data_IF_968690844759
#
_entry.id   IF_968690844759
#
_cell.length_a   1.000
_cell.length_b   1.000
_cell.length_c   1.000
_cell.angle_alpha   90.00
_cell.angle_beta   90.00
_cell.angle_gamma   90.00
#
_symmetry.space_group_name_H-M   'P 1'
#
loop_
_entity.id
_entity.type
_entity.pdbx_description
1 polymer ?
#
# COMPACT_ATOMS: atom_id res chain seq x y z
N UNK A 1 1.04 38.36 -0.41
CA UNK A 1 -0.36 38.55 0.11
C UNK A 1 -0.76 37.09 0.39
N UNK A 2 -1.46 37.46 1.77
CA UNK A 2 -1.93 35.58 2.00
C UNK A 2 -3.42 34.93 1.60
N UNK A 3 -3.61 33.95 2.51
CA UNK A 3 -4.49 33.06 2.06
C UNK A 3 -5.56 32.10 1.17
N UNK A 4 -5.70 31.30 1.21
CA UNK A 4 -6.63 30.64 1.81
C UNK A 4 -7.84 30.81 1.65
N UNK A 5 -8.90 29.63 1.62
CA UNK A 5 -9.62 28.19 1.37
C UNK A 5 -10.41 27.94 1.22
N UNK A 6 -10.55 26.49 1.56
CA UNK A 6 -12.47 26.01 1.23
C UNK A 6 -12.96 26.08 -0.01
N UNK A 7 -13.54 24.52 -0.33
CA UNK A 7 -14.46 23.70 0.45
C UNK A 7 -16.07 23.82 0.01
N UNK A 8 -16.70 23.24 -0.19
CA UNK A 8 -17.84 22.55 -0.18
C UNK A 8 -18.57 22.18 -1.21
N UNK A 9 -19.48 20.90 -1.38
CA UNK A 9 -20.36 20.28 -2.31
C UNK A 9 -21.31 20.52 -2.68
N UNK A 10 -21.97 20.25 -4.10
CA UNK A 10 -23.47 20.64 -4.02
C UNK A 10 -24.05 19.44 -4.07
N UNK A 11 -25.12 19.26 -2.73
CA UNK A 11 -26.92 18.59 -2.43
C UNK A 11 -26.85 17.90 -3.41
N UNK A 12 -27.31 16.70 -2.43
CA UNK A 12 -29.04 15.83 -2.63
C UNK A 12 -30.10 16.03 -3.02
N UNK A 13 -30.56 15.67 -4.18
CA UNK A 13 -32.18 15.88 -4.54
C UNK A 13 -32.58 14.57 -4.60
N UNK A 14 -33.97 15.17 -3.20
CA UNK A 14 -34.78 14.35 -2.86
C UNK A 14 -35.99 13.51 -4.01
N UNK A 15 -36.24 12.37 -3.52
CA UNK A 15 -37.67 11.58 -5.38
C UNK A 15 -38.80 12.00 -4.34
N UNK A 16 -39.93 11.83 -5.10
CA UNK A 16 -40.99 11.90 -4.83
C UNK A 16 -42.31 10.91 -3.81
N UNK A 17 -42.80 11.38 -2.67
CA UNK A 17 -43.78 10.76 -2.35
C UNK A 17 -44.77 10.26 -3.57
N UNK A 18 -45.09 8.84 -3.16
CA UNK A 18 -46.38 7.99 -3.60
C UNK A 18 -47.54 7.80 -2.66
N UNK A 19 -48.67 8.60 -3.19
CA UNK A 19 -49.67 7.74 -2.32
C UNK A 19 -50.75 6.98 -2.40
N UNK A 20 -51.36 6.41 -1.37
CA UNK A 20 -52.16 5.41 -1.61
C UNK A 20 -53.62 5.76 -2.02
N UNK A 21 -54.36 4.80 -2.64
CA UNK A 21 -55.83 4.77 -2.63
C UNK A 21 -56.42 4.43 -1.80
N UNK A 22 -57.51 4.74 -1.54
CA UNK A 22 -58.83 4.98 -0.50
C UNK A 22 -59.51 4.05 -0.86
N UNK A 23 -59.82 2.66 -0.59
CA UNK A 23 -60.73 1.80 -0.34
C UNK A 23 -61.79 1.69 0.75
N UNK A 24 -63.14 2.37 0.52
CA UNK A 24 -64.02 2.19 1.76
C UNK A 24 -65.61 1.06 1.38
N UNK A 25 -66.22 1.01 2.69
CA UNK A 25 -66.61 -0.30 2.96
C UNK A 25 -68.09 -0.48 2.30
N UNK A 26 -68.14 -2.02 2.75
CA UNK A 26 -69.53 -2.55 2.20
C UNK A 26 -69.78 -3.93 2.87
N UNK A 27 -70.66 -4.19 3.78
CA UNK A 27 -71.71 -5.87 4.29
C UNK A 27 -71.37 -5.73 5.37
N UNK A 28 -73.01 -5.64 5.16
CA UNK A 28 -73.71 -5.49 6.75
C UNK A 28 -73.92 -7.42 7.13
N UNK A 29 -74.47 -7.59 8.39
CA UNK A 29 -74.94 -8.29 9.39
C UNK A 29 -75.55 -9.62 9.55
N UNK A 30 -74.91 -10.04 10.81
CA UNK A 30 -75.91 -10.97 10.92
C UNK A 30 -76.92 -12.47 10.88
N UNK A 31 -75.78 -13.57 10.84
CA UNK A 31 -76.47 -14.32 11.38
C UNK A 31 -76.28 -15.72 12.22
N UNK A 32 -76.85 -16.01 12.86
CA UNK A 32 -76.76 -17.15 13.97
C UNK A 32 -76.88 -17.92 13.71
N UNK A 33 -76.23 -19.20 15.19
CA UNK A 33 -76.43 -20.46 15.14
C UNK A 33 -76.00 -21.47 14.65
N UNK A 34 -75.38 -22.51 15.53
CA UNK A 34 -74.96 -23.66 14.69
C UNK A 34 -73.88 -24.49 16.23
N UNK A 35 -74.32 -25.04 17.53
CA UNK A 35 -73.31 -25.68 17.47
C UNK A 35 -73.31 -27.07 17.18
N UNK A 36 -71.89 -27.15 16.86
CA UNK A 36 -71.58 -28.22 16.40
C UNK A 36 -70.08 -28.97 16.64
N UNK A 37 -70.11 -29.36 18.05
CA UNK A 37 -68.84 -29.83 18.80
C UNK A 37 -67.71 -31.10 17.72
N UNK A 38 -67.54 -30.31 16.64
CA UNK A 38 -66.07 -30.78 15.72
C UNK A 38 -65.12 -30.21 16.85
N UNK A 39 -64.33 -31.42 17.29
CA UNK A 39 -63.08 -31.27 18.31
C UNK A 39 -62.17 -30.65 17.51
N UNK A 40 -62.20 -29.46 17.11
CA UNK A 40 -60.70 -28.90 16.49
C UNK A 40 -59.50 -28.75 17.62
N UNK A 41 -58.76 -29.42 17.50
CA UNK A 41 -57.37 -29.60 18.16
C UNK A 41 -57.11 -28.37 18.55
N UNK A 42 -56.54 -28.55 19.65
CA UNK A 42 -56.13 -27.15 20.31
C UNK A 42 -54.55 -26.97 19.22
N UNK A 43 -54.85 -25.56 19.44
CA UNK A 43 -53.71 -24.86 18.38
C UNK A 43 -52.47 -25.21 18.37
N UNK A 44 -52.09 -25.13 20.01
CA UNK A 44 -50.77 -26.12 20.41
C UNK A 44 -50.33 -27.32 20.07
N UNK A 45 -51.48 -28.18 19.85
CA UNK A 45 -51.28 -29.53 19.16
C UNK A 45 -50.96 -29.43 17.49
N UNK A 46 -51.61 -28.78 17.10
CA UNK A 46 -50.88 -28.29 15.69
C UNK A 46 -49.28 -27.82 15.04
N UNK A 47 -49.25 -26.86 16.41
CA UNK A 47 -47.72 -26.58 16.46
C UNK A 47 -46.84 -28.01 16.92
N UNK A 48 -47.33 -28.86 17.72
CA UNK A 48 -46.39 -29.57 18.15
C UNK A 48 -46.27 -31.19 16.82
N UNK A 49 -47.40 -31.11 16.37
CA UNK A 49 -47.55 -32.21 15.54
C UNK A 49 -46.29 -31.41 14.06
N UNK A 50 -46.74 -30.19 13.79
CA UNK A 50 -45.50 -29.83 12.81
C UNK A 50 -44.35 -29.61 13.32
N UNK A 51 -43.71 -29.70 14.60
CA UNK A 51 -42.87 -29.59 15.63
C UNK A 51 -41.75 -30.99 15.26
N UNK A 52 -42.72 -32.12 15.77
CA UNK A 52 -42.45 -33.17 15.17
C UNK A 52 -42.09 -33.97 14.02
N UNK A 53 -43.05 -33.48 12.98
CA UNK A 53 -42.61 -33.21 11.28
C UNK A 53 -41.44 -32.82 10.94
N UNK A 54 -41.25 -31.65 11.34
CA UNK A 54 -39.71 -30.78 11.22
C UNK A 54 -38.28 -31.29 11.76
N UNK A 55 -38.67 -32.00 13.15
CA UNK A 55 -37.64 -32.95 13.90
C UNK A 55 -37.24 -34.33 13.06
N UNK A 56 -38.80 -34.48 12.70
CA UNK A 56 -38.69 -35.78 11.51
C UNK A 56 -37.54 -35.83 10.09
N UNK A 57 -37.88 -34.80 9.66
CA UNK A 57 -37.33 -34.34 8.52
C UNK A 57 -35.88 -33.57 8.61
N UNK A 58 -35.71 -33.09 9.76
CA UNK A 58 -33.90 -32.94 10.06
C UNK A 58 -33.64 -34.19 10.30
N UNK A 59 -34.30 -35.00 10.61
CA UNK A 59 -33.28 -35.96 11.19
C UNK A 59 -33.10 -37.04 9.60
N UNK A 60 -33.69 -36.90 9.24
CA UNK A 60 -33.68 -37.65 7.27
C UNK A 60 -33.06 -37.04 6.94
N UNK A 61 -33.06 -35.88 6.83
CA UNK A 61 -31.68 -34.60 6.30
C UNK A 61 -30.36 -35.30 6.48
N UNK A 62 -30.26 -34.82 8.03
CA UNK A 62 -28.96 -35.28 8.80
C UNK A 62 -28.54 -36.56 8.25
N UNK A 63 -29.17 -37.73 8.07
CA UNK A 63 -28.84 -39.06 7.49
C UNK A 63 -28.28 -39.01 6.21
N UNK A 64 -28.95 -38.11 5.21
CA UNK A 64 -28.49 -38.22 3.60
C UNK A 64 -27.21 -37.41 3.71
N UNK A 65 -27.34 -36.09 4.65
CA UNK A 65 -25.89 -35.47 4.50
C UNK A 65 -24.70 -36.37 5.01
N UNK A 66 -25.01 -37.42 5.89
CA UNK A 66 -23.85 -38.24 6.53
C UNK A 66 -23.23 -39.42 5.66
N UNK A 67 -24.44 -39.70 4.56
CA UNK A 67 -24.09 -40.69 3.49
C UNK A 67 -22.92 -40.58 3.28
N UNK A 68 -21.92 -41.79 2.45
CA UNK A 68 -21.66 -41.85 1.93
C UNK A 68 -21.33 -42.59 0.51
N UNK A 69 -22.07 -41.35 -0.32
CA UNK A 69 -22.02 -42.12 -1.87
C UNK A 69 -22.91 -41.57 -2.19
N UNK A 70 -23.34 -41.30 -3.82
CA UNK A 70 -23.98 -40.69 -4.42
C UNK A 70 -25.34 -41.69 -4.33
N UNK A 71 -25.21 -42.56 -4.27
CA UNK A 71 -26.31 -44.24 -4.35
C UNK A 71 -26.40 -44.40 -2.88
N UNK A 72 -26.20 -44.26 -2.13
CA UNK A 72 -27.39 -44.40 -0.37
C UNK A 72 -27.61 -43.32 0.02
N UNK A 73 -27.51 -41.94 -1.19
CA UNK A 73 -28.00 -40.80 -0.81
C UNK A 73 -29.41 -40.69 -1.47
N UNK A 74 -29.04 -41.22 -2.74
CA UNK A 74 -30.61 -41.54 -3.75
C UNK A 74 -31.59 -42.68 -2.80
N UNK A 75 -30.83 -43.97 -2.14
CA UNK A 75 -32.08 -44.97 -2.11
C UNK A 75 -32.57 -44.42 -0.94
N UNK A 76 -32.05 -43.74 0.42
CA UNK A 76 -32.58 -43.09 1.65
C UNK A 76 -33.62 -42.10 1.21
N UNK A 77 -32.96 -41.19 -0.02
CA UNK A 77 -34.54 -40.53 -0.51
C UNK A 77 -35.53 -41.09 -1.14
N UNK A 78 -35.42 -42.64 -1.53
CA UNK A 78 -36.57 -43.13 -1.79
C UNK A 78 -37.74 -43.51 -1.15
N UNK A 79 -37.10 -43.80 -0.02
CA UNK A 79 -37.76 -44.76 0.99
C UNK A 79 -38.70 -43.70 1.74
N UNK A 80 -38.45 -42.42 1.72
CA UNK A 80 -39.62 -40.88 2.88
C UNK A 80 -40.33 -40.75 1.28
N UNK A 81 -41.88 -40.22 1.75
CA UNK A 81 -42.73 -39.41 0.98
C UNK A 81 -42.08 -38.93 -0.04
N UNK A 82 -41.99 -38.84 -1.33
CA UNK A 82 -41.92 -37.98 -2.63
C UNK A 82 -41.81 -36.56 -2.89
N UNK A 83 -43.78 -36.47 -2.11
CA UNK A 83 -44.29 -35.05 -2.29
C UNK A 83 -43.23 -33.74 -1.44
N UNK A 84 -43.57 -34.14 -0.09
CA UNK A 84 -42.97 -32.75 0.55
C UNK A 84 -41.31 -32.50 0.24
N UNK A 85 -40.83 -33.80 0.48
CA UNK A 85 -38.98 -33.56 0.33
C UNK A 85 -39.05 -33.25 -1.64
N UNK A 86 -39.53 -33.55 -2.43
CA UNK A 86 -39.49 -33.31 -3.98
C UNK A 86 -39.84 -31.49 -3.66
N UNK A 87 -40.46 -31.13 -2.97
CA UNK A 87 -41.45 -29.90 -2.71
C UNK A 87 -39.85 -28.78 -2.08
N UNK A 88 -39.18 -29.41 -1.09
CA UNK A 88 -38.35 -29.11 0.01
C UNK A 88 -37.03 -28.67 -1.31
N UNK A 89 -36.90 -29.60 -1.97
CA UNK A 89 -35.51 -29.69 -3.33
C UNK A 89 -35.92 -29.10 -4.27
N UNK A 90 -37.12 -28.61 -4.60
CA UNK A 90 -37.14 -28.07 -5.92
C UNK A 90 -37.84 -26.64 -5.45
N UNK A 91 -37.69 -26.10 -4.49
CA UNK A 91 -37.29 -25.01 -3.67
C UNK A 91 -35.81 -24.54 -3.37
N UNK A 92 -35.19 -25.56 -3.14
CA UNK A 92 -34.24 -25.03 -2.36
C UNK A 92 -33.40 -24.94 -3.74
N UNK A 93 -33.15 -25.47 -5.21
CA UNK A 93 -33.00 -25.70 -6.06
C UNK A 93 -33.71 -24.41 -6.67
N UNK A 94 -34.88 -23.82 -6.62
CA UNK A 94 -34.86 -22.66 -7.18
C UNK A 94 -34.75 -21.31 -6.47
N UNK A 95 -34.08 -21.59 -5.76
CA UNK A 95 -33.49 -20.45 -4.41
C UNK A 95 -31.58 -20.50 -4.99
N UNK A 96 -31.29 -21.38 -5.11
CA UNK A 96 -30.05 -21.53 -5.83
C UNK A 96 -29.64 -20.88 -6.95
N UNK A 97 -30.80 -21.48 -7.91
CA UNK A 97 -30.50 -20.45 -9.60
C UNK A 97 -30.63 -19.16 -9.03
N UNK A 98 -31.95 -19.00 -8.43
CA UNK A 98 -32.09 -17.46 -8.42
C UNK A 98 -30.49 -16.86 -7.84
N UNK A 99 -30.04 -17.16 -6.45
CA UNK A 99 -29.16 -16.62 -6.56
C UNK A 99 -27.73 -16.66 -7.06
N UNK A 100 -27.69 -18.05 -7.97
CA UNK A 100 -26.83 -18.24 -8.94
C UNK A 100 -26.84 -17.02 -9.81
N UNK A 101 -28.01 -16.85 -10.51
CA UNK A 101 -28.58 -15.69 -11.47
C UNK A 101 -28.20 -14.78 -11.17
N UNK A 102 -28.41 -13.89 -9.94
CA UNK A 102 -27.82 -12.86 -8.98
C UNK A 102 -26.85 -12.48 -9.35
N UNK A 103 -25.88 -13.94 -8.88
CA UNK A 103 -24.58 -13.80 -8.77
C UNK A 103 -23.87 -13.56 -9.87
N UNK A 104 -24.28 -14.31 -10.68
CA UNK A 104 -23.95 -13.86 -12.50
C UNK A 104 -23.57 -12.67 -13.35
N UNK A 105 -25.13 -12.07 -12.85
CA UNK A 105 -25.87 -10.84 -13.04
C UNK A 105 -24.67 -9.47 -12.69
N UNK A 106 -24.70 -9.82 -11.12
CA UNK A 106 -23.51 -8.66 -10.60
C UNK A 106 -21.80 -8.68 -10.81
N UNK A 107 -21.69 -9.84 -11.09
CA UNK A 107 -20.34 -10.28 -12.21
C UNK A 107 -20.50 -9.59 -13.11
N UNK A 108 -21.11 -10.00 -13.87
CA UNK A 108 -21.47 -8.95 -15.19
C UNK A 108 -21.33 -7.56 -15.12
N UNK A 109 -22.04 -7.00 -14.45
CA UNK A 109 -22.37 -5.81 -14.28
C UNK A 109 -20.71 -5.46 -13.55
N UNK A 110 -20.36 -5.87 -12.63
CA UNK A 110 -19.14 -5.27 -12.13
C UNK A 110 -18.30 -5.33 -13.29
N UNK A 111 -17.63 -6.31 -13.80
CA UNK A 111 -16.99 -6.71 -15.73
C UNK A 111 -17.49 -5.56 -16.44
N UNK A 112 -17.93 -5.23 -16.61
CA UNK A 112 -18.76 -4.02 -17.69
C UNK A 112 -18.40 -2.74 -16.96
N UNK A 113 -18.62 -2.57 -15.75
CA UNK A 113 -18.17 -1.14 -14.93
C UNK A 113 -16.55 -1.22 -15.05
N UNK A 114 -16.05 -2.49 -14.61
CA UNK A 114 -14.38 -2.35 -14.69
C UNK A 114 -13.85 -2.15 -15.96
N UNK A 115 -14.28 -2.98 -16.95
CA UNK A 115 -13.83 -2.76 -18.59
C UNK A 115 -14.05 -1.25 -18.90
N UNK A 116 -15.17 -0.75 -18.79
CA UNK A 116 -15.70 0.66 -19.30
C UNK A 116 -15.09 1.60 -18.50
N UNK A 117 -14.32 1.58 -17.32
CA UNK A 117 -13.44 2.11 -16.00
C UNK A 117 -11.72 1.95 -16.92
N UNK A 118 -11.45 0.97 -17.30
CA UNK A 118 -10.44 0.28 -17.81
C UNK A 118 -10.38 1.36 -19.43
N UNK A 119 -11.23 1.09 -20.54
CA UNK A 119 -11.29 1.71 -21.25
C UNK A 119 -11.34 3.07 -21.48
N UNK A 120 -11.90 3.89 -20.44
CA UNK A 120 -12.27 5.38 -20.47
C UNK A 120 -10.50 5.74 -19.65
N UNK A 121 -10.16 4.89 -18.92
CA UNK A 121 -8.25 5.03 -18.31
C UNK A 121 -7.52 5.05 -19.43
N UNK A 122 -7.87 3.86 -20.32
CA UNK A 122 -6.65 4.14 -21.51
C UNK A 122 -6.75 4.86 -22.68
N UNK A 123 -8.13 5.54 -22.74
CA UNK A 123 -8.45 6.79 -23.49
C UNK A 123 -7.59 7.82 -22.80
N UNK A 124 -8.29 8.36 -21.49
CA UNK A 124 -7.34 9.39 -21.12
C UNK A 124 -5.89 9.35 -20.90
N UNK A 125 -5.30 8.40 -20.95
CA UNK A 125 -3.13 7.94 -21.18
C UNK A 125 -3.17 8.13 -22.53
N UNK A 126 -3.94 7.91 -23.32
CA UNK A 126 -3.52 8.10 -24.88
C UNK A 126 -4.08 9.21 -25.05
N UNK A 127 -4.90 10.05 -24.76
CA UNK A 127 -4.83 11.45 -25.22
C UNK A 127 -3.68 12.63 -24.92
N UNK A 128 -3.56 12.37 -23.06
CA UNK A 128 -2.11 12.94 -22.44
C UNK A 128 -0.71 12.51 -22.59
N UNK A 129 -0.92 11.38 -23.15
CA UNK A 129 0.41 10.95 -23.96
C UNK A 129 0.50 11.56 -25.66
N UNK A 130 -0.75 11.95 -26.46
CA UNK A 130 -0.52 12.46 -27.51
C UNK A 130 -0.24 13.85 -27.50
N UNK A 131 -0.93 14.61 -26.23
CA UNK A 131 -0.59 16.15 -25.93
C UNK A 131 0.16 16.82 -25.38
N UNK A 132 1.10 15.30 -25.06
CA UNK A 132 2.70 16.00 -24.35
C UNK A 132 4.03 15.39 -25.66
N UNK A 133 3.31 14.78 -26.39
CA UNK A 133 4.14 14.87 -28.04
C UNK A 133 4.28 15.32 -28.73
N UNK A 134 3.24 16.32 -28.66
CA UNK A 134 2.92 17.58 -29.74
C UNK A 134 2.97 18.93 -29.14
N UNK A 135 2.96 18.80 -27.51
CA UNK A 135 3.99 19.49 -26.95
C UNK A 135 5.38 19.73 -26.95
N UNK A 136 5.70 17.98 -26.80
CA UNK A 136 7.31 18.34 -27.40
C UNK A 136 7.94 18.45 -28.43
N UNK A 137 6.96 18.21 -29.63
CA UNK A 137 7.32 17.90 -31.21
C UNK A 137 7.31 19.82 -31.39
N UNK A 138 6.19 20.31 -31.44
CA UNK A 138 6.22 22.19 -31.20
C UNK A 138 7.28 22.94 -30.19
N UNK A 139 7.81 22.77 -28.94
CA UNK A 139 8.65 23.00 -28.77
C UNK A 139 10.26 22.64 -29.33
N UNK A 140 10.34 21.51 -29.97
CA UNK A 140 11.13 21.10 -30.87
C UNK A 140 11.29 21.72 -32.07
N UNK A 141 10.24 21.87 -32.61
CA UNK A 141 9.97 22.36 -34.00
C UNK A 141 10.46 24.20 -34.03
N UNK A 142 10.18 24.92 -32.94
CA UNK A 142 10.82 25.93 -32.91
C UNK A 142 12.01 26.02 -32.40
N UNK A 143 12.67 25.14 -31.50
CA UNK A 143 14.10 25.49 -31.54
C UNK A 143 14.84 24.98 -32.86
N UNK A 144 14.24 24.34 -33.43
CA UNK A 144 15.05 24.16 -35.24
C UNK A 144 14.60 25.43 -35.77
N UNK A 145 13.89 25.74 -35.38
CA UNK A 145 13.93 27.42 -36.09
C UNK A 145 14.26 28.32 -35.64
N UNK A 146 14.17 28.43 -34.65
CA UNK A 146 15.61 29.40 -34.23
C UNK A 146 16.94 29.24 -34.53
N UNK A 147 17.55 27.39 -34.27
CA UNK A 147 18.34 27.67 -34.86
C UNK A 147 19.10 27.97 -36.24
N UNK A 148 18.12 27.40 -36.91
CA UNK A 148 17.77 27.93 -38.34
C UNK A 148 18.38 29.00 -38.65
N UNK A 149 17.09 30.04 -38.05
CA UNK A 149 17.44 31.57 -37.81
C UNK A 149 18.95 31.87 -38.22
N UNK A 150 19.33 31.14 -36.35
CA UNK A 150 20.81 31.75 -36.38
C UNK A 150 21.84 31.14 -36.84
N UNK A 151 21.42 29.86 -37.99
CA UNK A 151 22.63 29.47 -38.67
C UNK A 151 22.20 30.24 -39.94
N UNK A 152 21.18 31.40 -39.96
CA UNK A 152 21.31 31.69 -41.60
C UNK A 152 21.87 32.87 -40.85
N UNK A 153 21.19 34.01 -39.95
CA UNK A 153 21.76 35.11 -39.42
C UNK A 153 23.95 35.14 -39.15
N UNK A 154 24.20 34.18 -39.02
CA UNK A 154 25.63 33.52 -38.89
C UNK A 154 26.05 33.41 -40.37
N UNK A 155 25.34 32.78 -40.80
CA UNK A 155 26.27 32.84 -42.68
C UNK A 155 26.20 33.69 -43.19
N UNK A 156 24.93 35.02 -43.09
CA UNK A 156 24.87 36.20 -43.63
C UNK A 156 25.69 37.07 -43.03
N UNK A 157 26.25 36.91 -41.58
CA UNK A 157 27.51 38.14 -40.79
C UNK A 157 28.82 37.39 -41.63
N UNK A 158 28.82 36.06 -41.66
CA UNK A 158 30.19 35.38 -42.39
C UNK A 158 30.20 35.81 -43.63
N UNK A 159 29.25 35.98 -44.62
CA UNK A 159 29.20 36.51 -46.04
C UNK A 159 29.87 38.21 -45.76
N UNK A 160 29.18 38.48 -45.42
CA UNK A 160 29.28 39.98 -44.76
C UNK A 160 30.75 40.68 -44.48
N UNK A 161 31.15 39.37 -43.95
CA UNK A 161 32.90 39.51 -43.10
C UNK A 161 33.71 39.23 -44.38
N UNK A 162 33.09 37.92 -45.18
CA UNK A 162 34.12 37.89 -46.26
C UNK A 162 33.90 38.97 -47.34
N UNK A 163 32.74 39.69 -47.68
CA UNK A 163 32.17 40.74 -48.61
C UNK A 163 32.65 41.78 -47.85
N UNK A 164 33.34 42.31 -46.40
CA UNK A 164 33.33 43.23 -45.79
C UNK A 164 34.06 44.24 -46.76
N UNK A 165 33.80 45.54 -46.27
CA UNK A 165 34.37 46.76 -46.78
C UNK A 165 35.90 46.33 -46.74
N UNK A 166 36.27 45.49 -46.21
CA UNK A 166 38.06 45.18 -45.92
C UNK A 166 38.77 45.03 -47.37
N UNK A 167 38.25 43.95 -47.81
CA UNK A 167 38.42 43.11 -48.93
C UNK A 167 38.31 44.01 -50.09
N UNK A 168 36.90 44.72 -50.12
CA UNK A 168 36.48 45.15 -51.29
C UNK A 168 36.97 47.06 -51.74
N UNK A 169 37.14 47.58 -50.05
CA UNK A 169 37.84 48.97 -50.10
C UNK A 169 39.52 48.79 -50.09
N UNK A 170 39.92 47.64 -49.45
CA UNK A 170 41.18 47.38 -49.78
C UNK A 170 41.59 46.79 -51.39
N UNK A 171 41.10 46.50 -52.80
CA UNK A 171 40.88 46.28 -53.46
C UNK A 171 40.54 47.47 -54.46
N UNK A 172 39.29 48.16 -53.73
CA UNK A 172 39.00 49.97 -54.32
C UNK A 172 40.24 50.81 -53.89
N UNK A 173 40.96 50.46 -52.96
CA UNK A 173 42.31 51.37 -52.73
C UNK A 173 43.20 51.07 -53.16
N UNK A 174 43.88 50.05 -53.61
CA UNK A 174 44.40 49.52 -54.75
C UNK A 174 44.08 49.93 -56.24
N UNK A 175 42.98 49.78 -56.53
CA UNK A 175 42.82 50.90 -58.14
C UNK A 175 42.49 52.26 -57.72
N UNK A 176 42.22 52.90 -56.19
CA UNK A 176 42.40 54.22 -56.59
C UNK A 176 43.46 54.77 -56.31
N UNK A 177 44.35 54.04 -55.90
CA UNK A 177 45.78 54.67 -55.38
C UNK A 177 47.19 53.96 -55.70
N UNK A 178 46.47 52.56 -56.43
CA UNK A 178 47.89 51.42 -56.40
C UNK A 178 48.05 50.81 -55.63
N UNK A 179 48.64 49.44 -55.92
CA UNK A 179 48.84 48.66 -54.42
C UNK A 179 49.67 48.91 -53.29
N UNK A 180 48.86 48.77 -52.06
CA UNK A 180 49.59 49.58 -50.69
C UNK A 180 51.14 48.85 -51.19
N UNK A 181 51.76 49.84 -51.64
CA UNK A 181 53.28 49.23 -51.92
C UNK A 181 53.91 48.21 -50.83
N UNK A 182 54.31 46.99 -51.43
CA UNK A 182 54.98 45.35 -50.92
C UNK A 182 54.71 45.17 -49.18
N UNK A 183 55.37 46.47 -48.51
CA UNK A 183 55.74 46.19 -47.23
C UNK A 183 54.22 46.39 -46.78
N UNK A 184 53.18 47.00 -46.81
CA UNK A 184 51.97 46.66 -46.23
C UNK A 184 50.99 45.58 -46.52
N UNK A 185 51.08 44.61 -47.73
CA UNK A 185 50.88 43.65 -48.58
C UNK A 185 51.75 42.30 -46.87
N UNK A 186 53.12 42.47 -47.13
CA UNK A 186 53.56 41.39 -46.02
C UNK A 186 53.46 42.08 -44.37
N UNK A 187 53.09 43.46 -44.30
CA UNK A 187 52.84 43.31 -42.40
C UNK A 187 51.03 42.48 -42.34
N UNK A 188 50.16 43.34 -43.30
CA UNK A 188 48.93 42.34 -43.48
C UNK A 188 48.82 40.77 -43.39
N UNK A 189 50.00 40.17 -44.08
CA UNK A 189 49.66 39.02 -44.10
C UNK A 189 50.43 38.46 -42.73
N UNK A 190 51.69 39.22 -42.33
CA UNK A 190 51.98 39.08 -40.94
C UNK A 190 51.22 38.87 -39.85
N UNK A 191 50.08 39.81 -39.50
CA UNK A 191 49.28 39.93 -38.71
C UNK A 191 48.15 39.19 -38.97
N UNK A 192 47.75 38.14 -40.23
CA UNK A 192 46.81 37.42 -40.21
C UNK A 192 47.33 35.99 -39.55
N UNK A 193 48.69 35.54 -39.72
CA UNK A 193 49.46 34.94 -39.20
C UNK A 193 49.63 34.89 -37.42
N UNK A 194 49.65 35.78 -36.85
CA UNK A 194 49.89 36.20 -36.12
C UNK A 194 48.25 35.94 -35.16
N UNK A 195 47.18 36.17 -36.06
CA UNK A 195 45.79 36.16 -34.96
C UNK A 195 45.66 34.72 -35.75
N UNK A 196 46.01 33.67 -36.61
CA UNK A 196 45.75 31.99 -36.67
C UNK A 196 46.82 31.50 -35.31
N UNK A 197 47.46 31.96 -35.13
CA UNK A 197 48.45 31.73 -33.66
C UNK A 197 47.67 31.94 -32.51
N UNK A 198 46.71 33.14 -32.44
CA UNK A 198 46.35 33.44 -31.61
C UNK A 198 45.08 32.34 -31.32
N UNK A 199 44.46 32.33 -32.67
CA UNK A 199 42.92 31.33 -32.10
C UNK A 199 43.58 30.26 -31.98
N UNK A 200 44.38 29.68 -32.63
CA UNK A 200 44.76 28.13 -31.77
C UNK A 200 44.99 28.35 -30.61
N UNK A 201 45.36 29.13 -29.94
CA UNK A 201 46.15 28.71 -28.17
C UNK A 201 45.02 28.88 -27.69
N UNK A 202 43.98 29.91 -28.51
CA UNK A 202 42.63 30.02 -27.21
C UNK A 202 41.81 29.04 -27.99
N UNK A 203 41.97 28.13 -28.90
CA UNK A 203 41.26 26.88 -29.16
C UNK A 203 41.85 25.74 -28.05
N UNK A 204 42.92 25.65 -27.80
CA UNK A 204 43.51 25.00 -27.44
C UNK A 204 43.64 25.36 -25.39
N UNK A 205 43.18 26.47 -25.31
CA UNK A 205 43.14 26.81 -23.49
C UNK A 205 41.37 26.66 -23.36
N UNK A 206 40.47 26.62 -24.30
CA UNK A 206 39.44 25.90 -24.65
C UNK A 206 39.37 24.76 -23.81
N UNK A 207 40.23 24.29 -24.94
CA UNK A 207 39.92 22.14 -24.70
C UNK A 207 40.80 21.87 -23.16
N UNK A 208 41.68 22.58 -23.01
CA UNK A 208 41.84 22.59 -21.57
C UNK A 208 41.03 22.84 -20.26
N UNK A 209 39.95 24.08 -20.54
CA UNK A 209 38.88 24.44 -19.73
C UNK A 209 37.75 23.43 -19.35
N UNK A 210 37.58 22.75 -20.53
CA UNK A 210 36.43 21.89 -20.65
C UNK A 210 36.90 20.88 -19.91
N UNK A 211 38.19 20.28 -20.39
CA UNK A 211 38.97 19.24 -18.97
C UNK A 211 39.04 19.33 -18.05
N UNK A 212 39.25 20.41 -17.39
CA UNK A 212 38.89 21.14 -16.39
C UNK A 212 37.50 20.90 -15.43
N UNK A 213 36.66 21.77 -16.30
CA UNK A 213 35.14 21.91 -16.20
C UNK A 213 34.76 20.48 -15.72
N UNK A 214 35.01 19.14 -16.64
CA UNK A 214 34.34 17.76 -16.73
C UNK A 214 35.43 16.95 -14.89
N UNK A 215 36.51 17.84 -15.03
CA UNK A 215 37.34 17.08 -13.55
C UNK A 215 36.45 17.71 -12.27
N UNK A 216 35.92 19.17 -12.00
CA UNK A 216 35.30 19.43 -11.33
C UNK A 216 34.02 18.60 -11.30
N UNK A 217 33.19 19.39 -11.68
CA UNK A 217 32.14 18.05 -11.92
C UNK A 217 32.31 16.50 -10.91
N UNK A 218 32.75 16.07 -11.64
CA UNK A 218 33.80 14.69 -11.41
C UNK A 218 33.84 14.61 -9.23
N UNK A 219 35.06 15.83 -9.11
CA UNK A 219 35.24 15.93 -7.80
C UNK A 219 34.05 16.33 -7.14
N UNK A 220 32.72 17.57 -7.03
CA UNK A 220 31.91 17.03 -6.64
C UNK A 220 31.38 16.23 -6.39
N UNK A 221 30.77 14.94 -7.12
CA UNK A 221 30.04 14.10 -7.12
C UNK A 221 30.87 13.05 -6.11
N UNK A 222 32.36 12.93 -6.38
CA UNK A 222 32.83 12.04 -5.51
C UNK A 222 32.71 13.08 -4.34
N UNK A 223 32.70 14.07 -3.35
CA UNK A 223 32.38 15.01 -2.65
C UNK A 223 31.43 14.53 -2.00
N UNK A 224 30.13 14.35 -2.96
CA UNK A 224 28.73 13.83 -2.52
C UNK A 224 28.96 12.31 -1.74
N UNK A 225 29.30 11.51 -2.37
CA UNK A 225 29.34 10.14 -2.14
C UNK A 225 30.45 9.98 -0.75
N UNK A 226 31.26 10.67 -0.58
CA UNK A 226 31.99 10.47 0.52
C UNK A 226 31.14 11.70 1.35
N UNK A 227 30.59 12.23 1.52
CA UNK A 227 29.64 12.66 2.32
C UNK A 227 28.46 11.85 2.91
N UNK A 228 27.67 11.41 1.74
CA UNK A 228 26.67 9.62 1.97
C UNK A 228 27.65 8.69 2.83
N UNK A 229 28.80 8.53 2.24
CA UNK A 229 29.68 7.42 2.91
C UNK A 229 29.87 7.73 4.40
N UNK A 230 30.33 8.95 4.81
CA UNK A 230 30.39 9.59 6.06
C UNK A 230 29.21 9.27 7.21
N UNK A 231 27.59 9.58 6.44
CA UNK A 231 26.78 9.60 6.84
C UNK A 231 26.35 8.32 7.11
N UNK A 232 26.52 7.55 6.79
CA UNK A 232 26.11 6.17 6.75
C UNK A 232 26.74 5.35 7.85
N UNK A 233 28.13 5.45 7.65
CA UNK A 233 29.50 5.35 8.76
C UNK A 233 28.94 5.66 10.44
N UNK A 234 28.51 7.21 10.32
CA UNK A 234 27.69 7.95 11.58
C UNK A 234 26.67 6.97 12.05
N UNK A 235 25.58 6.41 11.16
CA UNK A 235 24.28 5.90 11.23
C UNK A 235 24.57 4.79 12.31
N UNK A 236 25.20 3.57 11.65
CA UNK A 236 26.00 2.72 12.05
C UNK A 236 26.74 2.93 13.59
N UNK A 237 27.41 3.72 13.56
CA UNK A 237 27.87 3.62 14.81
C UNK A 237 27.02 3.92 16.11
N UNK A 238 26.07 4.88 15.83
CA UNK A 238 24.99 5.18 16.40
C UNK A 238 24.40 4.28 17.10
N UNK A 239 24.20 3.28 15.52
CA UNK A 239 23.19 1.90 16.12
C UNK A 239 24.29 1.00 17.18
N UNK A 240 25.41 0.99 16.71
CA UNK A 240 26.62 -0.19 17.45
C UNK A 240 26.41 0.25 18.94
N UNK A 241 26.58 1.58 19.31
CA UNK A 241 26.63 2.19 20.84
C UNK A 241 25.09 1.74 21.22
N UNK A 242 24.24 2.01 20.76
CA UNK A 242 22.84 1.49 21.24
C UNK A 242 22.83 -0.01 21.69
N UNK A 243 23.38 -0.88 20.55
CA UNK A 243 23.72 -2.16 20.92
C UNK A 243 24.50 -2.38 22.21
N UNK A 244 25.37 -1.49 22.07
CA UNK A 244 26.31 -1.60 22.96
C UNK A 244 25.84 -1.76 24.81
N UNK A 245 25.16 -0.70 24.57
CA UNK A 245 24.07 -0.20 25.74
C UNK A 245 23.37 -1.26 26.33
N UNK A 246 22.34 -1.74 25.05
CA UNK A 246 21.27 -2.67 25.43
C UNK A 246 22.43 -4.04 25.86
N UNK A 247 23.59 -4.30 25.45
CA UNK A 247 23.67 -5.71 25.88
C UNK A 247 24.86 -5.46 27.70
N UNK A 248 24.87 -3.77 27.89
CA UNK A 248 25.54 -4.02 28.91
C UNK A 248 24.08 -4.01 29.55
N UNK A 249 23.21 -3.37 29.27
CA UNK A 249 22.02 -3.47 30.23
C UNK A 249 21.80 -5.63 30.74
N UNK A 250 21.48 -5.87 29.75
CA UNK A 250 21.15 -7.52 29.71
C UNK A 250 22.36 -8.23 30.48
N UNK A 251 23.29 -7.70 30.61
CA UNK A 251 24.37 -8.68 31.27
C UNK A 251 24.34 -8.06 32.83
N UNK A 252 24.20 -6.78 33.05
CA UNK A 252 23.29 -6.63 34.32
C UNK A 252 22.71 -7.27 34.81
N UNK A 253 21.30 -7.33 33.90
CA UNK A 253 20.28 -8.07 34.72
C UNK A 253 20.57 -9.43 35.05
N UNK A 254 21.17 -10.36 33.89
CA UNK A 254 21.62 -11.32 34.39
C UNK A 254 22.15 -11.78 35.19
N UNK A 255 23.29 -10.84 35.94
CA UNK A 255 24.28 -10.92 37.22
C UNK A 255 23.28 -10.41 38.05
N UNK A 256 22.35 -9.53 38.50
CA UNK A 256 21.05 -9.26 39.74
C UNK A 256 20.06 -10.38 39.42
N UNK A 257 19.98 -11.36 38.41
CA UNK A 257 19.11 -12.61 38.77
C UNK A 257 19.91 -14.10 39.08
N UNK A 258 20.87 -14.05 38.57
CA UNK A 258 22.11 -14.78 39.30
C UNK A 258 22.24 -14.60 40.46
N UNK A 259 22.64 -13.20 40.94
CA UNK A 259 22.58 -12.99 42.41
C UNK A 259 21.38 -13.31 43.11
N UNK A 260 20.15 -13.32 42.62
CA UNK A 260 19.09 -13.41 43.68
C UNK A 260 18.84 -15.15 43.78
N UNK A 261 19.49 -16.01 42.32
CA UNK A 261 19.28 -17.34 42.72
C UNK A 261 19.78 -17.82 43.15
N UNK A 262 20.93 -17.14 43.89
CA UNK A 262 21.85 -17.87 44.47
C UNK A 262 22.08 -17.40 46.03
N UNK A 263 21.01 -16.47 46.18
CA UNK A 263 20.59 -16.30 48.11
C UNK A 263 19.06 -16.80 47.76
N UNK A 264 18.31 -17.09 46.91
CA UNK A 264 17.34 -17.95 47.30
C UNK A 264 17.70 -19.80 47.15
N UNK A 265 18.86 -20.12 46.56
CA UNK A 265 19.20 -21.44 46.36
C UNK A 265 19.97 -21.46 48.09
N UNK A 266 20.32 -20.76 48.87
CA UNK A 266 20.86 -20.76 50.18
C UNK A 266 20.00 -20.80 51.22
N UNK A 267 19.15 -19.78 50.64
CA UNK A 267 17.75 -20.01 51.56
C UNK A 267 16.95 -21.30 51.71
N UNK A 268 17.02 -22.32 50.47
CA UNK A 268 16.25 -23.16 50.45
C UNK A 268 16.89 -24.32 51.03
N UNK A 269 18.38 -24.16 51.04
CA UNK A 269 19.30 -25.17 51.32
C UNK A 269 19.01 -24.61 53.13
N UNK A 270 19.04 -24.13 53.66
CA UNK A 270 18.80 -23.82 55.29
C UNK A 270 17.04 -24.38 55.32
N UNK A 271 16.28 -24.21 55.03
CA UNK A 271 15.13 -24.44 55.03
C UNK A 271 14.87 -26.17 54.81
N UNK A 272 15.56 -26.55 54.01
CA UNK A 272 15.58 -27.81 53.64
C UNK A 272 16.65 -28.82 54.91
N UNK A 273 17.91 -28.49 55.39
CA UNK A 273 17.87 -28.51 57.01
C UNK A 273 17.01 -28.45 58.23
N UNK A 274 16.73 -27.32 57.87
CA UNK A 274 15.78 -27.29 59.28
C UNK A 274 13.92 -28.19 59.03
N UNK A 275 14.03 -28.38 57.68
CA UNK A 275 12.83 -29.35 57.91
C UNK A 275 13.19 -30.81 58.41
N UNK A 276 14.29 -31.44 57.61
CA UNK A 276 14.75 -32.49 57.90
C UNK A 276 15.39 -32.77 59.29
N UNK A 277 15.89 -31.28 60.09
CA UNK A 277 15.81 -31.96 61.36
C UNK A 277 14.22 -32.03 62.65
N UNK A 278 13.08 -31.06 61.62
CA UNK A 278 12.21 -31.43 62.29
C UNK A 278 11.35 -32.63 62.06
N UNK A 279 11.78 -33.64 61.09
CA UNK A 279 11.43 -34.99 60.54
C UNK A 279 11.79 -35.43 60.93
N UNK A 280 13.52 -35.57 61.28
CA UNK A 280 13.99 -36.59 62.65
C UNK A 280 13.61 -36.12 64.22
N UNK A 281 13.63 -35.20 64.37
CA UNK A 281 12.41 -34.82 65.76
C UNK A 281 11.57 -35.64 65.87
N UNK A 282 10.41 -35.83 64.78
CA UNK A 282 9.00 -35.87 64.74
C UNK A 282 8.96 -37.48 64.74
N UNK A 283 10.17 -38.11 63.75
CA UNK A 283 10.30 -39.85 63.94
C UNK A 283 10.90 -40.14 65.16
N UNK A 284 11.34 -39.86 65.88
CA UNK A 284 12.49 -39.95 67.10
C UNK A 284 11.60 -39.63 68.32
N UNK A 285 10.15 -38.88 68.33
CA UNK A 285 9.64 -38.35 69.43
C UNK A 285 9.54 -39.50 70.40
N UNK A 286 9.41 -40.39 69.97
CA UNK A 286 9.07 -41.69 70.93
C UNK A 286 10.35 -42.25 71.70
N UNK A 287 11.88 -41.72 71.29
CA UNK A 287 13.18 -42.17 71.68
C UNK A 287 13.67 -41.81 72.36
N UNK A 288 13.69 -40.14 72.78
CA UNK A 288 14.17 -38.59 73.51
C UNK A 288 13.27 -38.53 74.78
N UNK A 289 13.35 -38.63 76.09
CA UNK A 289 13.24 -38.62 77.18
C UNK A 289 13.21 -37.28 77.16
N UNK A 290 11.62 -36.11 77.25
CA UNK A 290 11.76 -35.17 77.73
C UNK A 290 12.82 -33.42 76.86
N UNK A 291 11.25 -32.37 75.93
CA UNK A 291 11.52 -31.52 76.75
C UNK A 291 10.44 -30.41 75.85
N UNK A 292 9.80 -30.02 76.72
CA UNK A 292 8.79 -29.03 76.27
C UNK A 292 8.61 -27.99 74.97
N UNK A 293 7.54 -28.87 74.22
CA UNK A 293 6.68 -27.56 73.38
C UNK A 293 6.77 -26.49 74.05
N UNK A 294 6.43 -25.12 74.12
CA UNK A 294 6.26 -24.03 74.32
C UNK A 294 4.83 -23.83 74.23
N UNK A 295 3.43 -23.88 74.99
CA UNK A 295 2.28 -23.73 74.90
C UNK A 295 1.52 -22.42 73.93
N UNK A 296 1.20 -22.81 72.87
CA UNK A 296 0.27 -21.97 72.38
C UNK A 296 -0.37 -21.30 73.16
N UNK A 297 -0.41 -19.85 73.25
CA UNK A 297 -1.72 -19.17 73.66
C UNK A 297 -1.51 -18.03 72.97
N UNK A 298 -3.37 -17.72 72.68
CA UNK A 298 -3.65 -16.96 72.05
C UNK A 298 -3.98 -15.26 71.82
N UNK A 299 -3.85 -14.86 70.48
CA UNK A 299 -4.77 -13.97 69.90
C UNK A 299 -4.84 -13.03 71.20
N UNK A 300 -4.46 -12.01 70.64
CA UNK A 300 -5.58 -10.40 71.00
C UNK A 300 -4.94 -9.30 69.69
N UNK A 301 -5.75 -9.15 68.83
CA UNK A 301 -5.91 -7.96 67.87
C UNK A 301 -6.25 -6.42 68.46
N UNK A 302 -6.05 -5.07 68.40
CA UNK A 302 -5.99 -4.53 67.41
C UNK A 302 -4.63 -4.31 67.14
#
# INVERSE_FOLDING_TARGET
MSGGGLSCCPTLATPPLATPPSGGPGGDRIQTSGWATSAKMPPWKSDEKQLERFEWQLKVLKQVLSANGAQERAELLKDHSHDELFVVQTETAADLNSAHKQRSKQRTEEHEVAVEGLQKQHQQERTDLTESFQAAETLLQGQVEELTADLQLYNQLKRRVQESTFKNNLLRNIQSHGSPGAFWESEQESLLFVIEMKSERVQDQGKKLHRLEALAEKNLSLEEQIMLTLQQSEDLRVRIDNYQSLIQQLSKEQHDLKGALDRQTTVNQKLSQEKEQLVFRLRHRDTCPGMHLPVMLSEVAP
#
